data_IF_777576913546
#
_entry.id   IF_777576913546
#
_cell.length_a   1.000
_cell.length_b   1.000
_cell.length_c   1.000
_cell.angle_alpha   90.00
_cell.angle_beta   90.00
_cell.angle_gamma   90.00
#
_symmetry.space_group_name_H-M   'P 1'
#
loop_
_entity.id
_entity.type
_entity.pdbx_description
1 polymer ?
#
# COMPACT_ATOMS: atom_id res chain seq x y z
N UNK A 1 -20.73 3.00 -44.07
CA UNK A 1 -20.69 1.66 -43.31
C UNK A 1 -18.93 1.48 -42.92
N UNK A 2 -18.04 2.40 -42.34
CA UNK A 2 -16.90 2.06 -41.77
C UNK A 2 -16.89 2.48 -40.35
N UNK A 3 -17.27 1.12 -39.72
CA UNK A 3 -17.37 1.65 -38.07
C UNK A 3 -15.54 0.55 -37.94
N UNK A 4 -14.95 0.79 -36.88
CA UNK A 4 -14.43 -0.26 -36.62
C UNK A 4 -12.77 0.35 -36.76
N UNK A 5 -11.85 1.52 -36.46
CA UNK A 5 -10.45 1.35 -35.46
C UNK A 5 -10.37 2.44 -34.83
N UNK A 6 -11.17 3.27 -34.92
CA UNK A 6 -10.33 4.96 -34.69
C UNK A 6 -11.11 5.19 -33.27
N UNK A 7 -11.96 4.81 -32.34
CA UNK A 7 -12.75 5.68 -31.83
C UNK A 7 -12.68 4.74 -30.15
N UNK A 8 -12.39 3.35 -30.22
CA UNK A 8 -11.69 2.92 -28.98
C UNK A 8 -10.46 2.59 -28.74
N UNK A 9 -9.58 3.76 -28.76
CA UNK A 9 -7.58 3.64 -28.37
C UNK A 9 -7.41 4.56 -27.30
N UNK A 10 -8.20 5.35 -26.37
CA UNK A 10 -7.83 5.96 -25.12
C UNK A 10 -8.11 5.79 -23.52
N UNK A 11 -8.69 3.93 -23.54
CA UNK A 11 -8.88 3.42 -22.48
C UNK A 11 -7.66 2.10 -22.51
N UNK A 12 -6.80 2.17 -21.43
CA UNK A 12 -6.64 2.67 -20.19
C UNK A 12 -4.51 2.07 -19.70
N UNK A 13 -4.14 3.54 -19.86
CA UNK A 13 -2.48 3.38 -19.53
C UNK A 13 -2.59 4.03 -18.49
N UNK A 14 -3.43 4.17 -17.41
CA UNK A 14 -3.28 4.46 -16.10
C UNK A 14 -2.87 3.13 -14.64
N UNK A 15 -2.35 2.43 -14.83
CA UNK A 15 -2.09 1.25 -13.74
C UNK A 15 -2.15 2.21 -12.90
N UNK A 16 -3.62 1.92 -11.86
CA UNK A 16 -3.44 2.61 -10.73
C UNK A 16 -2.18 2.09 -9.75
N UNK A 17 -1.44 2.50 -10.19
CA UNK A 17 -0.01 2.84 -8.98
C UNK A 17 -0.94 2.93 -7.86
N UNK A 18 -1.27 2.09 -6.69
CA UNK A 18 -1.89 2.37 -5.56
C UNK A 18 -1.60 3.05 -4.81
N UNK A 19 -1.94 4.59 -4.96
CA UNK A 19 -1.77 5.53 -4.09
C UNK A 19 -2.02 5.93 -2.95
N UNK A 20 -1.09 6.06 -1.91
CA UNK A 20 -1.35 6.03 -0.36
C UNK A 20 -0.88 7.20 -0.21
N UNK A 21 -1.75 8.54 0.69
CA UNK A 21 -1.66 9.36 1.32
C UNK A 21 -0.90 8.94 2.61
N UNK A 22 -0.83 7.77 3.10
CA UNK A 22 -0.27 7.98 4.57
C UNK A 22 0.26 6.63 4.84
N UNK A 23 1.30 6.12 5.08
CA UNK A 23 2.44 5.37 5.96
C UNK A 23 0.73 3.82 6.15
N UNK A 24 0.22 4.40 7.52
CA UNK A 24 -0.75 3.68 7.67
C UNK A 24 -1.36 3.13 6.61
N UNK A 25 -1.86 4.16 5.80
CA UNK A 25 -2.83 3.17 4.84
C UNK A 25 -2.13 2.24 3.84
N UNK A 26 -1.10 2.24 3.52
CA UNK A 26 0.20 1.66 2.73
C UNK A 26 0.32 0.09 3.42
N UNK A 27 0.55 0.40 4.44
CA UNK A 27 0.17 -1.25 5.66
C UNK A 27 -0.90 -2.02 5.34
N UNK A 28 -2.08 -1.23 5.44
CA UNK A 28 -3.19 -1.84 5.74
C UNK A 28 -3.96 -2.72 4.26
N UNK A 29 -3.71 -1.64 2.98
CA UNK A 29 -3.66 -2.54 1.40
C UNK A 29 -2.88 -3.41 1.55
N UNK A 30 -1.43 -3.30 2.06
CA UNK A 30 -1.00 -4.38 1.28
C UNK A 30 -0.73 -5.69 2.16
N UNK A 31 -1.41 -5.47 3.60
CA UNK A 31 -1.57 -6.60 4.47
C UNK A 31 -2.94 -7.05 4.19
N UNK A 32 -4.09 -6.04 3.79
CA UNK A 32 -5.52 -6.95 3.57
C UNK A 32 -6.24 -7.04 4.53
N UNK A 33 -5.62 -6.52 5.97
CA UNK A 33 -6.00 -6.66 7.51
C UNK A 33 -5.60 -5.50 7.99
N UNK A 34 -6.03 -5.53 9.19
CA UNK A 34 -5.57 -4.95 10.86
C UNK A 34 -4.35 -5.62 11.35
N UNK A 35 -3.08 -4.84 11.27
CA UNK A 35 -2.11 -5.62 12.25
C UNK A 35 -1.96 -5.64 13.71
N UNK A 36 -1.35 -6.38 14.36
CA UNK A 36 -0.98 -6.02 15.53
C UNK A 36 -0.09 -5.72 16.04
N UNK A 37 0.21 -5.27 17.15
CA UNK A 37 1.17 -4.24 17.76
C UNK A 37 1.96 -5.44 17.57
N UNK A 38 3.50 -5.17 17.67
CA UNK A 38 4.44 -5.93 17.84
C UNK A 38 4.59 -7.11 16.54
N UNK A 39 3.69 -7.05 15.96
CA UNK A 39 3.53 -7.15 14.02
C UNK A 39 4.73 -7.02 13.33
N UNK A 40 5.80 -7.40 12.73
CA UNK A 40 6.84 -7.45 12.26
C UNK A 40 6.45 -7.58 10.27
N UNK A 41 6.45 -6.62 9.66
CA UNK A 41 6.13 -6.38 8.30
C UNK A 41 7.52 -6.48 7.57
N UNK A 42 7.80 -7.03 6.07
CA UNK A 42 9.04 -6.58 4.99
C UNK A 42 9.87 -7.53 4.87
N UNK A 43 10.84 -7.19 4.84
CA UNK A 43 11.97 -8.29 4.31
C UNK A 43 13.29 -7.66 5.13
N UNK A 44 14.30 -8.29 5.18
CA UNK A 44 15.45 -8.04 5.21
C UNK A 44 16.12 -6.75 5.36
N UNK A 45 15.98 -6.17 4.02
CA UNK A 45 16.19 -4.35 3.89
C UNK A 45 15.18 -3.82 4.24
N UNK A 46 14.19 -3.70 4.64
CA UNK A 46 13.26 -2.98 5.33
C UNK A 46 12.29 -3.81 6.20
N UNK A 47 11.83 -3.33 7.32
CA UNK A 47 11.63 -4.02 8.44
C UNK A 47 10.32 -2.97 8.84
N UNK A 48 9.06 -2.78 8.92
CA UNK A 48 8.43 -2.47 9.89
C UNK A 48 7.43 -3.09 11.36
N UNK A 49 8.03 -2.14 12.21
CA UNK A 49 6.82 -2.91 13.46
C UNK A 49 5.83 -2.26 14.01
N UNK A 50 4.76 -2.74 13.95
CA UNK A 50 4.03 -2.15 14.86
C UNK A 50 4.27 -1.56 15.98
N UNK A 51 4.25 -0.13 16.02
CA UNK A 51 4.47 0.04 17.93
C UNK A 51 2.99 0.67 18.93
N UNK A 52 2.33 0.61 18.06
CA UNK A 52 0.98 1.70 18.59
C UNK A 52 -0.10 1.54 17.65
N UNK A 53 -1.62 0.91 18.15
CA UNK A 53 -2.73 1.46 17.47
C UNK A 53 -3.65 1.93 18.44
N UNK A 54 -4.08 3.06 17.89
CA UNK A 54 -5.10 3.92 18.65
C UNK A 54 -6.88 3.52 17.84
N UNK A 55 -7.20 2.83 18.54
CA UNK A 55 -8.92 2.32 18.09
C UNK A 55 -8.30 1.32 16.60
N UNK A 56 -8.52 2.05 15.61
CA UNK A 56 -8.21 1.30 14.35
C UNK A 56 -6.89 2.14 13.18
N UNK A 57 -6.24 3.15 14.00
CA UNK A 57 -5.42 3.78 13.47
C UNK A 57 -4.02 3.43 13.84
N UNK A 58 -3.05 2.86 13.08
CA UNK A 58 -1.56 2.98 13.25
C UNK A 58 -1.38 3.96 13.75
N UNK A 59 -0.72 4.22 15.12
CA UNK A 59 0.01 5.63 15.10
C UNK A 59 1.30 5.88 15.10
N UNK A 60 2.02 4.85 15.50
CA UNK A 60 3.78 4.78 15.81
C UNK A 60 4.05 3.74 14.99
N UNK A 61 5.17 3.83 14.45
CA UNK A 61 6.16 2.33 13.98
C UNK A 61 7.02 2.83 14.15
N UNK A 62 7.91 1.88 13.76
CA UNK A 62 9.45 1.28 13.90
C UNK A 62 10.12 0.79 12.54
N UNK A 63 11.06 1.73 12.03
CA UNK A 63 11.31 1.45 10.70
C UNK A 63 12.71 0.73 10.96
N UNK A 64 13.47 -0.36 10.80
CA UNK A 64 14.77 -1.27 10.47
C UNK A 64 15.16 -1.11 8.96
N UNK A 65 16.15 -0.49 8.71
CA UNK A 65 16.67 -0.11 7.29
C UNK A 65 17.76 -1.36 7.06
N UNK A 66 17.79 -2.62 6.29
CA UNK A 66 18.90 -3.36 6.12
C UNK A 66 20.09 -2.77 5.14
N UNK A 67 21.20 -2.71 5.38
CA UNK A 67 22.21 -2.56 4.55
C UNK A 67 22.60 -3.36 3.78
#
# INVERSE_FOLDING_TARGET
MKLTEEYISYEDEEEWQEEFDTLAGFIYTKLGRFPKVGEVIGNDRLKIEVLEVKGRRISKVKIYLGG
#
